data_IF_999857521352
#
_entry.id   IF_999857521352
#
_cell.length_a   1.000
_cell.length_b   1.000
_cell.length_c   1.000
_cell.angle_alpha   90.00
_cell.angle_beta   90.00
_cell.angle_gamma   90.00
#
_symmetry.space_group_name_H-M   'P 1'
#
loop_
_entity.id
_entity.type
_entity.pdbx_description
1 polymer ?
#
# COMPACT_ATOMS: atom_id res chain seq x y z
N UNK A 1 7.58 -31.22 12.92
CA UNK A 1 6.99 -29.85 12.43
C UNK A 1 5.44 -30.10 11.68
N UNK A 2 4.70 -30.08 11.70
CA UNK A 2 3.35 -30.30 11.77
C UNK A 2 2.73 -29.42 10.02
N UNK A 3 1.93 -30.49 10.12
CA UNK A 3 1.14 -29.74 8.70
C UNK A 3 -0.29 -28.75 9.49
N UNK A 4 -0.03 -28.35 10.64
CA UNK A 4 -0.78 -27.88 11.32
C UNK A 4 0.01 -26.25 10.95
N UNK A 5 1.69 -25.93 11.15
CA UNK A 5 2.29 -24.78 11.04
C UNK A 5 2.59 -24.62 9.15
N UNK A 6 2.27 -25.04 8.28
CA UNK A 6 1.95 -25.18 6.97
C UNK A 6 0.42 -24.56 6.81
N UNK A 7 -0.84 -25.24 7.50
CA UNK A 7 -2.17 -24.56 7.14
C UNK A 7 -2.20 -23.27 8.02
N UNK A 8 -1.27 -23.04 8.89
CA UNK A 8 -1.59 -21.92 9.51
C UNK A 8 -1.08 -20.62 8.58
N UNK A 9 0.30 -21.33 7.80
CA UNK A 9 1.26 -19.93 7.02
C UNK A 9 -0.12 -19.96 5.72
N UNK A 10 -0.60 -20.73 5.48
CA UNK A 10 -1.80 -20.82 4.12
C UNK A 10 -2.96 -19.70 4.33
N UNK A 11 -3.39 -20.32 5.79
CA UNK A 11 -4.87 -19.22 5.85
C UNK A 11 -4.00 -17.75 6.03
N UNK A 12 -2.68 -17.57 6.98
CA UNK A 12 -2.16 -16.44 7.29
C UNK A 12 -1.92 -15.31 5.61
N UNK A 13 -1.40 -16.29 4.70
CA UNK A 13 -1.04 -15.71 3.33
C UNK A 13 -2.32 -15.51 2.29
N UNK A 14 -3.22 -16.07 2.77
CA UNK A 14 -4.10 -16.41 1.39
C UNK A 14 -3.82 -17.41 0.69
N UNK A 15 -3.16 -18.33 1.30
CA UNK A 15 -2.67 -20.00 0.10
C UNK A 15 -1.57 -19.16 -0.31
N UNK A 16 -0.51 -18.32 -0.75
CA UNK A 16 0.57 -18.10 -0.80
C UNK A 16 1.53 -18.35 0.03
N UNK A 17 2.58 -18.96 -0.70
CA UNK A 17 3.71 -19.46 -0.13
C UNK A 17 5.20 -18.99 -1.10
N UNK A 18 6.04 -18.27 -0.09
CA UNK A 18 7.60 -18.18 -0.61
C UNK A 18 7.79 -19.34 -0.76
N UNK A 19 8.97 -20.05 -1.60
CA UNK A 19 10.03 -21.11 -1.29
C UNK A 19 11.00 -21.06 -0.07
N UNK A 20 11.16 -20.10 0.04
CA UNK A 20 12.39 -19.48 1.54
C UNK A 20 11.23 -20.25 2.79
N UNK A 21 10.17 -20.12 2.42
CA UNK A 21 9.31 -20.44 4.21
C UNK A 21 9.00 -22.10 3.66
N UNK A 22 9.26 -22.66 2.87
CA UNK A 22 9.11 -24.08 2.67
C UNK A 22 10.06 -24.74 3.96
N UNK A 23 11.16 -24.77 4.33
CA UNK A 23 11.96 -25.40 5.22
C UNK A 23 10.99 -25.05 6.57
N UNK A 24 10.47 -24.15 6.93
CA UNK A 24 9.94 -23.25 8.28
C UNK A 24 8.74 -24.70 8.51
N UNK A 25 8.11 -24.85 7.56
CA UNK A 25 6.61 -25.02 7.68
C UNK A 25 6.56 -26.76 7.00
N UNK A 26 7.87 -27.29 6.91
CA UNK A 26 8.17 -28.58 6.72
C UNK A 26 7.86 -28.96 5.24
N UNK A 27 7.87 -28.08 4.19
CA UNK A 27 7.83 -28.22 2.88
C UNK A 27 9.01 -27.95 1.66
N UNK A 28 9.69 -29.22 1.21
CA UNK A 28 10.84 -29.29 0.76
C UNK A 28 10.54 -28.94 -1.08
N UNK A 29 11.29 -27.71 -1.10
CA UNK A 29 10.74 -27.31 -2.35
C UNK A 29 11.40 -28.56 -3.30
N UNK A 30 11.57 -29.84 -3.19
CA UNK A 30 10.79 -30.76 -4.30
C UNK A 30 9.47 -31.23 -4.38
N UNK A 31 9.19 -31.23 -2.98
CA UNK A 31 7.27 -31.52 -2.92
C UNK A 31 6.56 -30.29 -3.72
N UNK A 32 7.32 -28.69 -3.30
CA UNK A 32 6.42 -27.96 -4.21
C UNK A 32 6.41 -27.67 -5.77
N UNK A 33 7.68 -28.27 -6.18
CA UNK A 33 7.80 -28.87 -7.67
C UNK A 33 6.91 -29.31 -7.94
N UNK A 34 6.87 -30.96 -7.38
CA UNK A 34 6.04 -32.19 -7.16
C UNK A 34 4.07 -31.50 -7.63
N UNK A 35 3.97 -30.79 -6.71
CA UNK A 35 2.74 -29.95 -6.68
C UNK A 35 2.15 -29.49 -7.51
N UNK A 36 3.00 -28.39 -7.90
CA UNK A 36 3.04 -27.46 -9.12
C UNK A 36 2.91 -28.26 -10.38
N UNK A 37 3.82 -29.16 -10.83
CA UNK A 37 4.06 -30.44 -12.04
C UNK A 37 2.82 -30.47 -11.66
N UNK A 38 2.16 -31.27 -11.08
CA UNK A 38 0.98 -32.24 -10.83
C UNK A 38 -0.76 -31.25 -10.84
N UNK A 39 -0.27 -29.71 -10.85
CA UNK A 39 -1.42 -28.57 -11.27
C UNK A 39 -1.97 -28.76 -10.13
N UNK A 40 -1.97 -29.26 -8.61
CA UNK A 40 -2.57 -28.81 -7.60
C UNK A 40 -2.27 -27.82 -7.21
N UNK A 41 -0.92 -26.86 -7.27
CA UNK A 41 -0.32 -25.86 -7.33
C UNK A 41 0.30 -24.80 -8.34
N UNK A 42 0.18 -23.44 -8.40
CA UNK A 42 0.43 -22.37 -9.48
C UNK A 42 1.44 -21.68 -9.01
N UNK A 43 2.52 -21.60 -9.98
CA UNK A 43 3.34 -20.63 -9.98
C UNK A 43 2.73 -19.09 -10.06
N UNK A 44 2.82 -17.97 -9.11
CA UNK A 44 2.55 -16.47 -9.27
C UNK A 44 3.61 -15.87 -9.23
N UNK A 45 4.91 -15.90 -9.12
CA UNK A 45 5.90 -15.36 -9.22
C UNK A 45 7.25 -16.38 -9.11
N UNK A 46 8.30 -15.51 -9.36
CA UNK A 46 9.60 -16.32 -9.10
C UNK A 46 9.89 -16.75 -7.70
N UNK A 47 9.77 -17.66 -7.44
CA UNK A 47 9.72 -18.66 -6.59
C UNK A 47 8.58 -18.08 -5.29
N UNK A 48 7.52 -18.25 -5.49
CA UNK A 48 5.82 -17.79 -4.82
C UNK A 48 4.84 -18.61 -5.80
N UNK A 49 4.08 -19.20 -4.77
CA UNK A 49 3.70 -20.00 -5.00
C UNK A 49 1.88 -20.19 -4.56
N UNK A 50 0.85 -20.22 -5.28
CA UNK A 50 -0.57 -20.49 -4.48
C UNK A 50 -0.27 -22.18 -4.44
N UNK A 51 -0.80 -22.63 -3.48
CA UNK A 51 -1.23 -24.17 -2.63
C UNK A 51 -2.76 -24.26 -3.35
N UNK A 52 -3.11 -23.86 -4.97
CA UNK A 52 -4.49 -24.13 -4.95
C UNK A 52 -4.14 -23.65 -6.72
N UNK A 53 -5.16 -24.23 -7.69
CA UNK A 53 -5.16 -23.82 -8.55
C UNK A 53 -6.80 -23.19 -9.25
N UNK A 54 -5.97 -22.44 -10.64
CA UNK A 54 -7.67 -21.62 -10.91
C UNK A 54 -7.14 -19.61 -10.39
N UNK A 55 -8.11 -19.22 -11.04
CA UNK A 55 -7.57 -17.59 -10.78
C UNK A 55 -7.46 -17.15 -9.46
N UNK A 56 -6.00 -16.70 -8.53
CA UNK A 56 -5.79 -15.82 -8.04
C UNK A 56 -6.68 -14.65 -7.59
N UNK A 57 -7.39 -14.81 -6.24
CA UNK A 57 -7.78 -13.54 -5.72
C UNK A 57 -6.89 -12.48 -5.08
N UNK A 58 -7.36 -11.46 -5.20
CA UNK A 58 -6.80 -10.11 -5.31
C UNK A 58 -5.70 -10.22 -4.22
N UNK A 59 -6.20 -10.56 -2.96
CA UNK A 59 -5.38 -11.02 -1.63
C UNK A 59 -4.12 -12.12 -1.97
N UNK A 60 -4.42 -12.73 -2.37
CA UNK A 60 -3.04 -14.26 -2.75
C UNK A 60 -2.03 -13.17 -3.80
N UNK A 61 -2.57 -12.20 -4.69
CA UNK A 61 -1.68 -11.59 -5.76
C UNK A 61 -0.91 -10.83 -4.46
N UNK A 62 -1.29 -9.69 -3.93
CA UNK A 62 -0.57 -8.90 -3.20
C UNK A 62 0.08 -9.67 -2.27
N UNK A 63 0.19 -10.56 -1.34
CA UNK A 63 0.91 -11.21 -0.72
C UNK A 63 2.07 -12.31 -1.52
N UNK A 64 1.43 -12.50 -2.74
CA UNK A 64 2.76 -13.18 -3.84
C UNK A 64 3.56 -11.98 -4.08
N UNK A 65 3.41 -10.71 -4.32
CA UNK A 65 3.99 -9.85 -4.31
C UNK A 65 5.03 -9.54 -3.62
N UNK A 66 4.67 -9.28 -1.52
CA UNK A 66 5.27 -9.02 -0.76
C UNK A 66 6.32 -9.91 -0.33
N UNK A 67 5.72 -11.57 -0.53
CA UNK A 67 6.77 -12.52 -0.54
C UNK A 67 7.83 -12.69 -1.18
N UNK A 68 7.54 -12.08 -2.64
CA UNK A 68 8.64 -11.91 -3.79
C UNK A 68 9.38 -10.75 -3.27
N UNK A 69 9.15 -9.49 -2.69
CA UNK A 69 9.36 -8.53 -2.72
C UNK A 69 10.45 -8.54 -1.43
N UNK A 70 10.02 -10.18 -0.24
CA UNK A 70 10.82 -10.20 0.73
C UNK A 70 10.47 -9.86 2.66
N UNK A 71 11.45 -10.28 3.23
CA UNK A 71 11.75 -9.66 4.62
C UNK A 71 11.01 -8.16 4.43
N UNK A 72 9.87 -7.56 5.32
CA UNK A 72 9.90 -6.22 5.91
C UNK A 72 9.18 -5.69 4.61
N UNK A 73 8.78 -6.01 3.78
CA UNK A 73 7.94 -5.36 2.87
C UNK A 73 6.31 -4.97 3.26
N UNK A 74 6.18 -4.13 3.13
CA UNK A 74 4.45 -3.31 3.16
C UNK A 74 4.14 -2.52 2.01
N UNK A 75 2.57 -3.48 1.86
CA UNK A 75 2.07 -2.53 0.99
C UNK A 75 1.79 -0.96 1.42
N UNK A 76 2.01 0.20 0.45
CA UNK A 76 1.75 1.74 0.76
C UNK A 76 1.25 1.99 -0.78
N UNK A 77 0.87 3.30 -0.34
CA UNK A 77 0.52 4.31 -1.73
C UNK A 77 -0.95 3.73 -1.92
N UNK A 78 -1.47 3.50 -3.22
CA UNK A 78 -2.81 3.30 -3.85
C UNK A 78 -3.38 2.02 -3.05
N UNK A 79 -1.84 1.07 -2.94
CA UNK A 79 -2.60 -0.03 -2.52
C UNK A 79 -2.51 -0.55 -0.72
N UNK A 80 -1.82 0.32 -0.61
CA UNK A 80 -2.60 0.94 1.26
C UNK A 80 -3.82 1.57 1.24
N UNK A 81 -4.11 2.15 0.85
CA UNK A 81 -5.32 3.04 -0.03
C UNK A 81 -6.63 2.05 0.43
N UNK A 82 -6.10 1.13 -0.77
CA UNK A 82 -6.94 0.32 -1.18
C UNK A 82 -7.51 -0.60 0.69
N UNK A 83 -6.65 -1.01 1.08
CA UNK A 83 -6.69 -1.90 2.58
C UNK A 83 -7.32 -1.13 3.60
N UNK A 84 -7.08 0.27 3.65
CA UNK A 84 -7.61 1.22 4.32
C UNK A 84 -8.95 1.79 3.63
N UNK A 85 -9.16 1.63 2.90
CA UNK A 85 -10.97 1.58 1.79
C UNK A 85 -11.02 2.94 2.05
N UNK A 86 -9.76 3.82 1.55
CA UNK A 86 -9.79 5.07 1.00
C UNK A 86 -10.15 5.41 -0.31
N UNK A 87 -10.15 4.25 -1.28
CA UNK A 87 -10.47 4.14 -2.59
C UNK A 87 -11.43 3.27 -2.47
N UNK A 88 -12.59 2.93 -3.75
CA UNK A 88 -13.86 2.08 -3.58
C UNK A 88 -12.87 0.96 -4.24
N UNK A 89 -12.20 1.33 -5.67
CA UNK A 89 -11.52 0.10 -6.76
C UNK A 89 -9.97 0.33 -6.12
N UNK A 90 -9.95 -1.51 -6.51
CA UNK A 90 -8.55 -1.82 -6.41
C UNK A 90 -7.58 -0.99 -7.57
N UNK A 91 -6.40 -0.72 -7.31
CA UNK A 91 -5.23 -0.39 -8.25
C UNK A 91 -5.01 -1.64 -9.09
N UNK A 92 -4.96 -1.52 -9.97
CA UNK A 92 -4.04 -2.24 -11.19
C UNK A 92 -2.86 -2.56 -10.62
N UNK A 93 -2.17 -1.41 -10.38
CA UNK A 93 -1.03 -1.62 -9.92
C UNK A 93 -0.94 -1.78 -8.38
N UNK A 94 0.17 -2.71 -8.18
CA UNK A 94 0.36 -3.23 -6.91
C UNK A 94 1.94 -2.17 -6.31
N UNK A 95 1.27 -1.00 -5.15
CA UNK A 95 2.57 -0.48 -4.74
C UNK A 95 2.89 -0.68 -3.43
N UNK A 96 4.41 -0.88 -3.08
CA UNK A 96 4.81 -1.63 -1.69
C UNK A 96 6.05 -0.44 -1.88
N UNK A 97 6.34 -0.74 -0.22
CA UNK A 97 7.48 -0.05 0.30
C UNK A 97 8.44 -1.15 0.94
N UNK A 98 9.90 -0.92 0.25
CA UNK A 98 10.89 -2.22 1.29
C UNK A 98 11.74 -1.63 1.95
N UNK A 99 12.39 -2.08 2.67
CA UNK A 99 13.59 -1.56 3.44
C UNK A 99 14.68 -0.94 2.80
N UNK A 100 15.18 0.25 3.43
CA UNK A 100 15.98 0.94 1.92
C UNK A 100 17.76 0.00 1.55
N UNK A 101 17.93 -0.76 3.23
CA UNK A 101 18.91 -1.77 2.50
C UNK A 101 18.74 -2.28 1.73
N UNK A 102 17.61 -2.79 0.89
CA UNK A 102 17.48 -3.63 0.04
C UNK A 102 17.94 -2.86 -1.47
N UNK A 103 18.56 -3.46 -2.39
CA UNK A 103 19.19 -2.72 -3.12
C UNK A 103 17.74 -3.37 -4.21
N UNK A 104 17.96 -2.12 -5.59
CA UNK A 104 16.46 -1.77 -6.34
C UNK A 104 16.31 -3.07 -7.14
N UNK A 105 17.59 -3.16 -7.59
CA UNK A 105 18.27 -4.02 -8.80
C UNK A 105 17.71 -5.84 -8.75
N UNK A 106 17.45 -5.87 -7.07
CA UNK A 106 17.06 -6.93 -6.35
C UNK A 106 15.66 -7.86 -6.75
N UNK A 107 14.48 -6.60 -7.10
CA UNK A 107 12.99 -6.66 -6.50
C UNK A 107 12.49 -6.07 -7.94
N UNK A 108 12.52 -6.57 -8.84
CA UNK A 108 11.46 -6.21 -10.32
C UNK A 108 10.72 -6.78 -10.38
N UNK A 109 9.00 -6.51 -10.28
CA UNK A 109 8.12 -7.62 -10.31
C UNK A 109 7.07 -6.36 -11.17
N UNK A 110 6.76 -7.15 -12.26
CA UNK A 110 5.84 -6.77 -13.24
C UNK A 110 4.67 -6.41 -12.35
N UNK A 111 3.97 -5.10 -12.61
CA UNK A 111 2.88 -4.66 -12.15
C UNK A 111 2.93 -4.18 -11.13
N UNK A 112 4.19 -4.10 -10.36
CA UNK A 112 4.55 -3.48 -9.21
C UNK A 112 5.56 -2.45 -9.24
N UNK A 113 5.26 -1.45 -8.32
CA UNK A 113 5.61 -0.11 -7.60
C UNK A 113 6.64 -0.34 -6.68
N UNK A 114 8.00 0.12 -6.34
CA UNK A 114 8.40 -0.15 -5.42
C UNK A 114 9.17 1.19 -4.58
N UNK A 115 9.10 1.50 -3.45
CA UNK A 115 9.74 2.64 -3.19
C UNK A 115 10.42 1.86 -1.68
N UNK A 116 11.42 2.85 -1.08
CA UNK A 116 12.41 2.16 -0.43
C UNK A 116 12.32 3.36 0.65
N UNK A 117 11.92 2.93 2.19
CA UNK A 117 12.36 3.85 3.33
C UNK A 117 12.67 3.02 4.27
N UNK A 118 13.60 4.17 5.00
CA UNK A 118 14.05 3.46 6.19
C UNK A 118 13.53 3.31 7.25
N UNK A 119 11.92 4.09 7.59
CA UNK A 119 11.13 4.27 8.62
C UNK A 119 10.57 3.19 8.46
N UNK A 120 10.28 2.37 7.70
CA UNK A 120 9.14 1.38 7.18
C UNK A 120 8.89 0.80 8.61
N UNK A 121 9.98 0.14 9.80
CA UNK A 121 9.29 0.01 10.86
C UNK A 121 8.58 0.86 11.61
N UNK A 122 8.36 1.88 11.87
CA UNK A 122 7.82 2.93 12.28
C UNK A 122 6.32 2.83 11.65
N UNK A 123 6.33 3.23 10.26
CA UNK A 123 5.17 3.33 9.49
C UNK A 123 4.36 2.10 9.48
N UNK A 124 4.97 1.17 9.42
CA UNK A 124 3.91 -0.41 9.19
C UNK A 124 2.87 -0.34 10.35
N UNK A 125 1.51 -1.07 9.85
CA UNK A 125 0.64 -0.70 10.76
C UNK A 125 0.76 -2.17 11.81
N UNK A 126 0.62 -1.71 13.00
CA UNK A 126 1.13 -3.51 13.46
C UNK A 126 0.54 -4.64 13.44
N UNK A 127 -1.13 -4.96 13.33
CA UNK A 127 -1.87 -5.87 12.96
C UNK A 127 -2.12 -5.81 11.73
N UNK A 128 -2.27 -5.31 10.41
CA UNK A 128 -2.95 -5.51 9.48
C UNK A 128 -2.28 -6.21 9.06
N UNK A 129 -3.02 -7.55 8.09
CA UNK A 129 -2.55 -8.09 6.62
C UNK A 129 -3.52 -8.29 5.75
N UNK A 130 -2.60 -8.41 4.85
CA UNK A 130 -0.77 -8.41 4.11
C UNK A 130 -0.81 -6.97 4.85
N UNK A 131 0.73 -7.09 5.00
CA UNK A 131 1.39 -5.76 6.05
C UNK A 131 1.21 -4.76 5.13
N UNK A 132 0.84 -3.57 6.19
CA UNK A 132 0.58 -2.43 5.40
C UNK A 132 1.09 -1.16 5.79
N UNK A 133 1.43 -0.23 5.64
CA UNK A 133 1.33 1.22 6.19
C UNK A 133 0.14 1.42 6.86
N UNK A 134 0.48 2.53 8.49
CA UNK A 134 -0.50 2.86 8.65
C UNK A 134 -1.67 3.83 7.56
N UNK A 135 -2.46 3.78 8.46
CA UNK A 135 -3.73 5.41 7.58
C UNK A 135 -2.97 6.39 7.53
N UNK A 136 -2.54 6.76 8.27
CA UNK A 136 -1.63 8.52 8.21
C UNK A 136 -0.69 8.28 7.31
N UNK A 137 0.36 7.64 7.85
CA UNK A 137 1.59 7.25 6.67
C UNK A 137 1.05 6.98 5.42
N UNK A 138 0.50 6.18 4.95
CA UNK A 138 -0.48 5.70 3.48
C UNK A 138 -0.87 7.69 2.99
N UNK A 139 -1.97 8.05 4.04
CA UNK A 139 -1.86 9.48 3.42
C UNK A 139 -0.81 10.22 2.74
N UNK A 140 -0.03 10.32 3.85
CA UNK A 140 0.88 11.42 3.52
C UNK A 140 2.32 10.52 2.53
N UNK A 141 2.22 9.66 2.17
CA UNK A 141 2.97 8.77 0.77
C UNK A 141 2.24 9.09 -0.77
N UNK A 142 0.90 9.46 -0.58
CA UNK A 142 -0.29 9.77 -1.44
C UNK A 142 0.09 10.97 -1.71
N UNK A 143 -0.16 12.11 -0.62
CA UNK A 143 0.76 13.31 -0.45
C UNK A 143 2.04 13.68 -1.53
N UNK A 144 2.79 13.10 -0.86
CA UNK A 144 4.15 13.10 -2.15
C UNK A 144 4.17 12.53 -3.16
N UNK A 145 3.45 12.00 -3.78
CA UNK A 145 3.13 11.90 -5.68
C UNK A 145 1.98 12.60 -5.72
N UNK A 146 1.06 13.09 -5.00
CA UNK A 146 0.08 14.00 -5.62
C UNK A 146 0.31 15.13 -6.64
N UNK A 147 -0.58 15.22 -7.52
CA UNK A 147 0.01 16.35 -9.06
C UNK A 147 -0.11 18.02 -8.71
N UNK A 148 -1.26 17.96 -7.68
CA UNK A 148 -1.38 19.30 -6.79
C UNK A 148 -1.60 19.35 -5.53
N UNK A 149 -2.06 20.47 -4.94
CA UNK A 149 -2.17 20.89 -3.82
C UNK A 149 -3.49 20.22 -3.22
N UNK A 150 -4.51 20.59 -3.91
CA UNK A 150 -5.64 20.02 -4.36
C UNK A 150 -5.97 18.75 -4.18
N UNK A 151 -4.92 17.53 -4.87
CA UNK A 151 -5.03 15.99 -4.71
C UNK A 151 -4.43 15.61 -3.43
N UNK A 152 -3.66 16.73 -3.25
CA UNK A 152 -2.87 15.94 -1.46
C UNK A 152 -3.55 16.21 -0.86
N UNK A 153 -4.57 17.66 -0.32
CA UNK A 153 -5.34 17.89 0.84
C UNK A 153 -6.67 16.89 0.28
N UNK A 154 -6.97 16.47 -0.70
CA UNK A 154 -8.30 15.33 -0.99
C UNK A 154 -8.12 14.61 -0.46
N UNK A 155 -7.12 13.91 -0.55
CA UNK A 155 -6.67 12.53 0.47
C UNK A 155 -6.67 12.65 1.84
N UNK A 156 -6.75 13.83 2.34
CA UNK A 156 -6.56 14.19 3.60
C UNK A 156 -8.16 14.09 3.98
N UNK A 157 -9.08 15.23 3.62
CA UNK A 157 -10.06 15.17 4.02
C UNK A 157 -11.32 13.36 3.28
N UNK A 158 -10.68 13.15 2.44
CA UNK A 158 -10.98 11.51 2.24
C UNK A 158 -10.62 10.56 3.10
N UNK A 159 -9.67 10.57 4.02
CA UNK A 159 -9.18 9.89 4.93
C UNK A 159 -10.52 10.20 6.59
N UNK A 160 -10.45 11.23 7.05
CA UNK A 160 -11.02 12.02 7.83
C UNK A 160 -12.18 11.58 7.59
N UNK A 161 -13.54 11.81 6.14
CA UNK A 161 -14.60 11.84 6.26
C UNK A 161 -14.74 10.28 5.79
N UNK A 162 -14.02 9.49 5.84
CA UNK A 162 -14.07 7.96 5.74
C UNK A 162 -14.41 7.33 7.50
N UNK A 163 -13.47 8.83 8.44
CA UNK A 163 -13.53 8.02 9.57
C UNK A 163 -12.61 6.80 9.95
N UNK A 164 -11.20 7.17 9.08
CA UNK A 164 -10.07 6.34 9.15
C UNK A 164 -9.01 6.84 9.66
N UNK A 165 -9.06 7.76 10.06
CA UNK A 165 -8.29 8.61 10.76
C UNK A 165 -8.59 10.31 11.43
N UNK A 166 -7.96 10.90 12.15
CA UNK A 166 -8.19 12.45 12.29
C UNK A 166 -6.86 13.37 12.55
N UNK A 167 -7.71 14.90 12.28
CA UNK A 167 -6.66 15.79 11.74
C UNK A 167 -5.51 15.48 12.95
N UNK A 168 -5.86 15.34 14.21
CA UNK A 168 -4.56 15.48 15.04
C UNK A 168 -3.43 14.11 14.56
N UNK A 169 -4.05 13.09 14.68
CA UNK A 169 -3.19 11.88 13.82
C UNK A 169 -2.84 12.38 12.76
N UNK A 170 -3.00 12.85 11.86
CA UNK A 170 -2.42 13.05 10.62
C UNK A 170 -1.39 14.49 10.77
N UNK A 171 -1.74 15.52 11.59
CA UNK A 171 -0.70 16.39 12.02
C UNK A 171 0.33 15.67 12.82
N UNK A 172 0.00 14.57 13.94
CA UNK A 172 1.44 13.97 14.19
C UNK A 172 2.50 13.47 13.75
N UNK A 173 1.88 12.67 12.81
CA UNK A 173 2.62 11.68 11.77
C UNK A 173 3.32 12.75 10.73
N UNK A 174 2.63 13.83 10.17
CA UNK A 174 3.24 15.17 9.54
C UNK A 174 4.57 15.29 10.62
N UNK A 175 4.22 15.35 11.51
CA UNK A 175 5.48 16.33 12.71
C UNK A 175 6.55 15.47 12.72
N UNK A 176 6.25 14.35 12.80
CA UNK A 176 7.50 12.90 12.62
C UNK A 176 8.02 13.09 11.14
N UNK A 177 7.53 13.07 10.11
CA UNK A 177 8.53 13.21 8.88
C UNK A 177 9.66 14.24 8.44
N UNK A 178 10.98 13.96 8.29
CA UNK A 178 11.67 15.49 8.25
C UNK A 178 11.27 16.28 7.26
N UNK A 179 10.91 15.16 6.16
CA UNK A 179 10.65 16.10 4.71
C UNK A 179 9.12 16.02 4.09
N UNK A 180 8.56 16.95 3.84
CA UNK A 180 7.28 16.43 3.34
C UNK A 180 6.85 18.16 2.31
N UNK A 181 6.38 17.28 1.65
CA UNK A 181 5.65 18.17 -0.03
C UNK A 181 4.34 19.13 1.10
N UNK A 182 4.55 20.38 0.26
CA UNK A 182 3.17 21.38 1.30
C UNK A 182 3.13 21.45 3.01
N UNK A 183 4.02 21.19 3.37
CA UNK A 183 3.43 20.75 4.81
C UNK A 183 3.08 22.03 5.81
N UNK A 184 3.47 23.26 5.16
CA UNK A 184 3.26 24.37 5.67
C UNK A 184 1.82 24.75 5.29
N UNK A 185 1.43 25.02 4.33
CA UNK A 185 -0.26 24.59 3.34
C UNK A 185 -0.85 24.04 4.11
N UNK A 186 -0.48 22.76 4.00
CA UNK A 186 -1.66 21.55 4.68
C UNK A 186 -1.77 21.47 6.34
N UNK A 187 -0.87 22.01 7.41
CA UNK A 187 -1.17 22.65 8.43
C UNK A 187 -1.85 23.60 8.49
N UNK A 188 -1.75 25.26 7.88
CA UNK A 188 -2.66 25.81 7.78
C UNK A 188 -3.99 25.15 7.42
N UNK A 189 -4.34 24.38 6.16
CA UNK A 189 -5.69 23.63 5.66
C UNK A 189 -6.15 22.91 7.28
N UNK A 190 -6.08 22.18 7.65
CA UNK A 190 -5.90 21.43 8.44
C UNK A 190 -6.23 22.22 9.63
N UNK A 191 -5.77 23.34 10.15
CA UNK A 191 -5.84 24.27 11.07
C UNK A 191 -7.37 24.76 11.27
N UNK A 192 -7.37 25.22 10.26
CA UNK A 192 -8.64 26.28 9.81
C UNK A 192 -9.76 25.48 9.69
N UNK A 193 -9.86 24.25 9.15
CA UNK A 193 -11.46 23.35 9.21
C UNK A 193 -11.86 23.23 10.12
N UNK A 194 -11.36 23.32 11.29
CA UNK A 194 -11.78 23.18 12.75
C UNK A 194 -12.01 21.27 12.28
N UNK A 195 -12.93 21.35 13.79
CA UNK A 195 -13.27 20.10 14.59
C UNK A 195 -14.43 19.39 13.81
N UNK A 196 -15.03 20.23 12.61
CA UNK A 196 -16.49 19.65 12.12
C UNK A 196 -16.47 19.33 10.63
N UNK A 197 -15.90 19.98 9.72
CA UNK A 197 -16.12 20.13 8.44
C UNK A 197 -14.51 20.40 7.60
N UNK A 198 -13.91 19.39 7.45
CA UNK A 198 -12.66 19.12 6.53
C UNK A 198 -13.40 18.45 5.31
N UNK A 199 -13.77 19.65 4.27
CA UNK A 199 -14.53 19.59 3.04
C UNK A 199 -13.33 20.03 2.01
N UNK A 200 -12.76 19.39 0.87
CA UNK A 200 -12.19 20.22 0.03
C UNK A 200 -12.94 21.12 -0.88
N UNK A 201 -14.50 21.43 -1.09
CA UNK A 201 -15.48 21.94 -0.98
C UNK A 201 -14.99 23.64 -0.23
N UNK A 202 -15.44 23.17 1.17
CA UNK A 202 -15.09 24.60 2.08
C UNK A 202 -13.53 25.02 2.03
N UNK A 203 -12.95 23.99 1.95
CA UNK A 203 -11.22 24.77 1.29
C UNK A 203 -11.21 25.51 0.21
N UNK A 204 -11.81 24.83 -0.53
CA UNK A 204 -11.65 25.54 -2.14
C UNK A 204 -12.28 26.98 -1.86
N UNK A 205 -13.96 26.99 -1.07
CA UNK A 205 -14.74 28.53 -1.14
C UNK A 205 -13.82 29.40 -0.19
N UNK A 206 -13.07 29.40 0.78
CA UNK A 206 -12.45 29.81 1.70
C UNK A 206 -10.83 30.61 0.88
N UNK A 207 -10.34 29.60 0.30
CA UNK A 207 -8.62 30.47 -0.08
C UNK A 207 -8.89 30.55 -1.80
N UNK A 208 -9.72 29.83 -2.54
CA UNK A 208 -10.08 29.73 -4.14
C UNK A 208 -10.97 30.55 -4.31
N UNK A 209 -10.59 31.86 -4.68
CA UNK A 209 -11.86 33.00 -4.81
C UNK A 209 -12.40 32.54 -5.96
N UNK A 210 -13.87 31.97 -5.72
CA UNK A 210 -14.75 32.07 -6.74
C UNK A 210 -14.92 31.05 -8.20
N UNK A 211 -14.44 30.37 -8.72
CA UNK A 211 -14.68 29.80 -9.73
C UNK A 211 -15.13 28.37 -9.67
N UNK A 212 -16.11 27.83 -9.81
CA UNK A 212 -16.68 26.13 -9.77
C UNK A 212 -16.35 25.57 -10.93
N UNK A 213 -14.82 25.28 -10.93
CA UNK A 213 -14.83 24.24 -12.43
C UNK A 213 -15.21 23.10 -12.15
N UNK A 214 -15.78 22.06 -12.58
CA UNK A 214 -16.36 20.85 -11.76
C UNK A 214 -15.32 19.84 -12.20
N UNK A 215 -14.30 19.31 -11.76
CA UNK A 215 -13.53 18.39 -11.97
C UNK A 215 -14.03 16.73 -11.64
N UNK A 216 -13.84 15.82 -12.83
CA UNK A 216 -14.45 14.88 -12.49
C UNK A 216 -13.99 13.87 -11.40
N UNK A 217 -14.77 13.61 -10.73
CA UNK A 217 -14.27 12.40 -9.69
C UNK A 217 -13.29 11.05 -10.88
N UNK A 218 -12.61 10.54 -10.85
CA UNK A 218 -12.61 9.21 -11.27
C UNK A 218 -11.63 8.90 -12.55
N UNK A 219 -10.50 9.20 -12.63
CA UNK A 219 -9.65 8.84 -13.36
C UNK A 219 -8.15 8.17 -13.05
N UNK A 220 -7.67 7.14 -13.65
CA UNK A 220 -6.37 7.21 -13.43
C UNK A 220 -5.46 7.92 -14.05
N UNK A 221 -4.44 8.98 -13.10
CA UNK A 221 -3.52 9.50 -14.21
C UNK A 221 -2.75 8.61 -14.34
N UNK A 222 -2.52 8.44 -16.34
CA UNK A 222 -1.68 7.74 -16.62
C UNK A 222 -0.57 7.78 -16.26
N UNK A 223 0.09 6.24 -16.10
CA UNK A 223 1.89 6.00 -15.41
C UNK A 223 2.53 7.10 -16.16
N UNK A 224 3.21 8.44 -16.02
CA UNK A 224 4.28 8.95 -16.80
C UNK A 224 5.13 8.46 -16.34
N UNK A 225 5.76 7.35 -16.83
CA UNK A 225 7.30 6.15 -16.76
C UNK A 225 8.42 7.28 -16.61
N UNK A 226 8.23 8.36 -16.94
CA UNK A 226 9.70 9.14 -17.31
C UNK A 226 10.72 9.68 -16.37
N UNK A 227 9.80 9.61 -15.05
CA UNK A 227 10.39 10.28 -13.98
C UNK A 227 11.14 9.70 -13.02
N UNK A 228 11.08 8.36 -13.22
CA UNK A 228 11.98 7.49 -12.16
C UNK A 228 13.29 6.61 -13.09
N UNK A 229 14.54 7.83 -13.73
CA UNK A 229 15.98 7.38 -13.45
C UNK A 229 16.63 7.65 -12.47
#
# INVERSE_FOLDING_TARGET
MSAEAFSQCLEAQAAAIARRQGPDVGVDPETMRTRVRSGRWQRLQRGVYAAFSGDPARETVLWAALLQAGPGAVLSHQTAAERHRLIDEPSAIITMTVPASRHPAQVKIPGVIIHRSDAILQTRHPAMLPPCTRVEDTVLDLIQIAPSFDDAYAWICRAIGRRRTTADRIRRAMDARKKMRWRRELVTAIGDAGEGALSLLEYRYVHGGGTLARAPLGAPAGANQAAYR
#
